data_IF_424562896178
#
_entry.id   IF_424562896178
#
_cell.length_a   1.000
_cell.length_b   1.000
_cell.length_c   1.000
_cell.angle_alpha   90.00
_cell.angle_beta   90.00
_cell.angle_gamma   90.00
#
_symmetry.space_group_name_H-M   'P 1'
#
loop_
_entity.id
_entity.type
_entity.pdbx_description
1 polymer ?
#
# COMPACT_ATOMS: atom_id res chain seq x y z
N UNK A 1 19.57 -2.29 1.18
CA UNK A 1 19.75 -4.05 0.99
C UNK A 1 19.67 -4.55 1.94
N UNK A 2 18.88 -5.71 1.65
CA UNK A 2 18.36 -6.83 2.83
C UNK A 2 19.48 -7.92 2.99
N UNK A 3 20.75 -7.78 2.25
CA UNK A 3 21.95 -8.70 2.07
C UNK A 3 21.82 -10.06 2.51
N UNK A 4 20.60 -10.66 2.35
CA UNK A 4 20.33 -11.74 2.22
C UNK A 4 21.45 -12.68 1.56
N UNK A 5 21.43 -14.12 2.31
CA UNK A 5 22.70 -15.17 1.67
C UNK A 5 21.60 -15.68 1.13
N UNK A 6 22.12 -16.90 0.22
CA UNK A 6 21.64 -17.60 -0.68
C UNK A 6 21.96 -19.08 0.06
N UNK A 7 20.28 -19.83 0.30
CA UNK A 7 19.22 -19.41 -0.23
C UNK A 7 18.64 -18.35 1.08
N UNK A 8 17.97 -17.24 0.27
CA UNK A 8 17.16 -16.13 0.70
C UNK A 8 16.20 -16.97 1.77
N UNK A 9 15.74 -16.58 2.88
CA UNK A 9 14.63 -16.80 3.88
C UNK A 9 13.75 -16.89 3.28
N UNK A 10 12.48 -17.34 3.66
CA UNK A 10 11.37 -17.24 3.60
C UNK A 10 10.72 -16.36 4.31
N UNK A 11 9.58 -15.90 4.24
CA UNK A 11 8.61 -15.01 4.60
C UNK A 11 8.51 -16.09 5.84
N UNK A 12 7.79 -17.19 6.31
CA UNK A 12 7.50 -17.67 6.95
C UNK A 12 8.45 -18.00 8.19
N UNK A 13 10.01 -18.51 7.86
CA UNK A 13 11.01 -18.47 8.51
C UNK A 13 11.54 -16.83 9.19
N UNK A 14 11.37 -16.12 8.41
CA UNK A 14 11.86 -14.61 8.95
C UNK A 14 9.67 -14.44 9.69
N UNK A 15 8.77 -14.59 9.96
CA UNK A 15 7.81 -14.39 10.90
C UNK A 15 8.13 -15.23 11.93
N UNK A 16 8.44 -16.82 11.93
CA UNK A 16 8.67 -17.65 12.95
C UNK A 16 10.40 -17.08 13.67
N UNK A 17 11.05 -16.05 13.50
CA UNK A 17 12.30 -15.81 14.43
C UNK A 17 12.17 -14.90 14.70
N UNK A 18 11.01 -13.66 14.24
CA UNK A 18 10.69 -12.46 14.45
C UNK A 18 9.86 -12.32 15.91
N UNK A 19 10.17 -11.34 17.25
CA UNK A 19 8.72 -11.04 17.76
C UNK A 19 8.12 -9.78 17.51
N UNK A 20 8.95 -9.26 17.34
CA UNK A 20 8.31 -7.51 16.58
C UNK A 20 8.09 -7.57 15.04
N UNK A 21 6.83 -6.70 14.41
CA UNK A 21 6.83 -6.59 13.59
C UNK A 21 6.46 -5.62 13.16
N UNK A 22 6.73 -4.70 12.26
CA UNK A 22 5.98 -3.13 11.29
C UNK A 22 5.51 -3.93 10.09
N UNK A 23 3.75 -3.49 9.88
CA UNK A 23 3.35 -3.72 8.60
C UNK A 23 3.01 -2.41 8.57
N UNK A 24 3.53 -1.87 7.07
CA UNK A 24 3.09 -0.83 6.41
C UNK A 24 2.09 -1.03 5.00
N UNK A 25 0.57 -0.70 4.93
CA UNK A 25 0.23 -0.05 3.96
C UNK A 25 1.51 0.52 2.59
N UNK A 26 1.64 -0.11 1.24
CA UNK A 26 1.80 0.56 0.48
C UNK A 26 1.48 1.00 -0.67
N UNK A 27 1.06 2.16 -1.52
CA UNK A 27 0.15 2.36 -2.48
C UNK A 27 -0.82 3.86 -1.67
N UNK A 28 -1.30 3.43 -0.27
CA UNK A 28 -1.73 4.59 0.50
C UNK A 28 -2.56 4.47 1.35
N UNK A 29 -3.33 5.21 1.76
CA UNK A 29 -4.38 5.04 3.21
C UNK A 29 -5.22 3.24 3.03
N UNK A 30 -5.91 3.56 1.72
CA UNK A 30 -5.98 2.14 1.69
C UNK A 30 -5.48 0.98 1.91
N UNK A 31 -3.94 0.75 1.57
CA UNK A 31 -3.67 -0.90 1.65
C UNK A 31 -3.07 -0.66 3.23
N UNK A 32 -3.35 0.29 3.88
CA UNK A 32 -3.50 0.24 5.37
C UNK A 32 -4.08 -1.31 5.55
N UNK A 33 -5.52 -1.68 5.18
CA UNK A 33 -6.13 -2.61 5.18
C UNK A 33 -5.81 -4.02 4.97
N UNK A 34 -4.85 -3.84 3.82
CA UNK A 34 -3.69 -5.38 3.72
C UNK A 34 -2.74 -5.77 4.39
N UNK A 35 -2.59 -5.03 5.47
CA UNK A 35 -1.90 -5.44 6.64
C UNK A 35 -2.65 -6.44 7.16
N UNK A 36 -3.94 -6.00 7.71
CA UNK A 36 -5.05 -7.32 8.64
C UNK A 36 -4.64 -8.89 8.21
N UNK A 37 -4.71 -8.86 7.38
CA UNK A 37 -4.71 -10.52 6.40
C UNK A 37 -3.06 -11.16 7.20
N UNK A 38 -1.95 -9.91 6.82
CA UNK A 38 -0.59 -10.56 7.14
C UNK A 38 -0.18 -10.10 8.73
N UNK A 39 -1.22 -9.40 9.50
CA UNK A 39 -1.18 -8.95 10.76
C UNK A 39 -1.38 -10.64 11.54
N UNK A 40 -2.44 -11.17 10.82
CA UNK A 40 -3.21 -12.44 11.47
C UNK A 40 -2.47 -13.49 11.05
N UNK A 41 -1.57 -13.91 9.50
CA UNK A 41 -0.40 -14.70 9.41
C UNK A 41 0.74 -14.51 10.50
N UNK A 42 1.16 -13.32 10.86
CA UNK A 42 2.26 -12.80 11.85
C UNK A 42 2.25 -13.55 12.93
N UNK A 43 0.68 -13.54 13.35
CA UNK A 43 0.82 -13.78 14.94
C UNK A 43 0.06 -15.51 14.57
N UNK A 44 0.06 -16.01 13.65
CA UNK A 44 -0.39 -17.69 13.88
C UNK A 44 0.87 -18.24 13.79
N UNK A 45 1.99 -17.52 13.33
CA UNK A 45 3.25 -17.74 13.38
C UNK A 45 4.10 -17.49 14.58
N UNK A 46 3.67 -17.28 15.53
CA UNK A 46 3.88 -16.43 16.44
C UNK A 46 4.69 -15.10 17.23
N UNK A 47 4.33 -14.13 16.27
CA UNK A 47 4.93 -12.77 16.09
C UNK A 47 3.73 -12.10 17.63
N UNK A 48 4.65 -11.60 18.28
CA UNK A 48 3.99 -11.20 19.56
C UNK A 48 3.91 -9.45 19.62
N UNK A 49 4.35 -9.00 19.24
CA UNK A 49 4.43 -7.20 19.04
C UNK A 49 4.21 -7.08 17.28
N UNK A 50 3.39 -6.27 17.07
CA UNK A 50 2.66 -5.83 15.75
C UNK A 50 2.21 -4.40 15.51
N UNK A 51 2.82 -3.58 14.90
CA UNK A 51 2.57 -2.30 15.02
C UNK A 51 2.20 -2.13 13.02
N UNK A 52 0.93 -1.11 12.66
CA UNK A 52 0.93 -0.80 11.80
C UNK A 52 0.77 0.35 11.36
N UNK A 53 1.16 0.98 9.91
CA UNK A 53 1.66 2.21 9.55
C UNK A 53 0.96 2.19 8.04
N UNK A 54 1.04 3.52 7.84
CA UNK A 54 0.47 3.61 6.03
C UNK A 54 0.87 5.35 5.97
N UNK A 55 1.78 5.68 4.83
CA UNK A 55 1.61 6.89 4.22
C UNK A 55 0.38 7.47 3.48
N UNK A 56 0.16 8.29 4.60
CA UNK A 56 -1.40 9.16 4.63
C UNK A 56 -1.63 10.08 3.52
N UNK A 57 -2.42 9.34 2.61
CA UNK A 57 -3.07 9.67 1.68
C UNK A 57 -4.38 9.45 1.36
N UNK A 58 -5.68 9.68 0.58
CA UNK A 58 -6.52 8.98 0.40
C UNK A 58 -7.33 9.15 -1.01
N UNK A 59 -7.73 8.62 -1.53
CA UNK A 59 -8.78 8.58 -2.39
C UNK A 59 -10.24 8.85 -2.38
N UNK A 60 -11.19 9.86 -2.34
CA UNK A 60 -12.10 10.62 -2.11
C UNK A 60 -13.30 9.57 -2.82
N UNK A 61 -13.21 8.65 -3.57
CA UNK A 61 -14.23 7.68 -3.95
C UNK A 61 -13.62 7.43 -5.91
N UNK A 62 -15.12 6.80 -6.24
CA UNK A 62 -14.85 5.99 -7.69
C UNK A 62 -14.10 6.56 -8.66
N UNK A 63 -14.97 8.00 -8.95
CA UNK A 63 -14.16 9.05 -9.95
C UNK A 63 -12.79 9.37 -9.56
N UNK A 64 -11.73 9.24 -8.39
CA UNK A 64 -11.24 9.96 -8.02
C UNK A 64 -10.24 9.49 -8.89
N UNK A 65 -9.16 10.37 -9.51
CA UNK A 65 -7.99 10.51 -10.32
C UNK A 65 -6.88 10.52 -9.66
N UNK A 66 -6.50 11.11 -8.44
CA UNK A 66 -5.73 11.50 -7.37
C UNK A 66 -5.77 11.49 -5.73
N UNK A 67 -5.20 11.26 -5.11
CA UNK A 67 -4.95 11.20 -3.66
C UNK A 67 -4.84 12.35 -3.10
N UNK A 68 -5.78 13.03 -2.11
CA UNK A 68 -5.57 13.90 -1.30
C UNK A 68 -4.35 13.28 -0.40
N UNK A 69 -3.16 14.15 -0.43
CA UNK A 69 -2.09 14.08 0.42
C UNK A 69 -2.20 14.71 2.12
N UNK A 70 -2.24 14.06 2.76
CA UNK A 70 -2.66 14.23 4.47
C UNK A 70 -1.69 15.38 5.41
N UNK A 71 -1.83 16.53 5.68
CA UNK A 71 -1.13 16.82 6.53
C UNK A 71 -1.38 16.22 7.73
N UNK A 72 -0.28 15.82 8.75
CA UNK A 72 -0.14 14.46 9.20
C UNK A 72 -1.35 15.25 11.03
N UNK A 73 -1.15 16.91 10.70
CA UNK A 73 -1.52 17.16 11.96
C UNK A 73 -2.87 18.05 11.96
N UNK A 74 -3.69 17.39 10.54
CA UNK A 74 -4.85 17.02 10.17
C UNK A 74 -5.63 15.78 11.36
N UNK A 75 -5.18 14.83 11.82
CA UNK A 75 -5.27 13.76 12.74
C UNK A 75 -5.22 14.29 14.19
N UNK A 76 -6.57 14.19 14.47
CA UNK A 76 -6.52 14.85 16.18
C UNK A 76 -7.43 14.21 16.99
N UNK A 77 -7.04 14.25 18.39
CA UNK A 77 -6.12 13.80 18.74
C UNK A 77 -5.06 12.78 18.43
N UNK A 78 -3.34 12.73 18.31
CA UNK A 78 -2.86 12.26 18.23
C UNK A 78 -1.15 11.95 18.72
N UNK A 79 -0.55 11.68 19.12
CA UNK A 79 0.94 10.97 20.08
C UNK A 79 1.82 11.25 19.14
N UNK A 80 2.14 12.10 18.77
CA UNK A 80 3.30 12.42 18.00
C UNK A 80 4.65 11.30 17.85
N UNK A 81 5.16 10.99 17.00
CA UNK A 81 6.38 10.31 16.69
C UNK A 81 7.48 10.94 15.82
N UNK A 82 8.25 11.73 17.07
CA UNK A 82 9.26 12.09 15.85
C UNK A 82 9.05 13.42 15.20
N UNK A 83 9.32 13.68 13.71
CA UNK A 83 9.23 14.72 12.98
C UNK A 83 7.47 14.29 12.05
N UNK A 84 7.68 13.14 11.09
CA UNK A 84 7.29 12.62 10.03
C UNK A 84 6.15 11.20 10.35
N UNK A 85 6.09 11.21 11.91
CA UNK A 85 5.01 10.28 12.21
C UNK A 85 4.20 10.50 13.73
N UNK A 86 3.37 9.98 13.45
CA UNK A 86 1.99 10.30 14.26
C UNK A 86 1.22 9.04 14.87
N UNK A 87 1.04 8.53 15.99
CA UNK A 87 0.00 7.72 16.26
C UNK A 87 -1.36 7.95 16.36
N UNK A 88 -1.76 7.21 15.55
CA UNK A 88 -3.50 7.14 15.10
C UNK A 88 -4.17 6.42 16.39
N UNK A 89 -5.04 7.40 17.14
CA UNK A 89 -5.87 6.80 18.38
C UNK A 89 -7.36 6.21 17.73
N UNK A 90 -8.04 5.44 18.72
CA UNK A 90 -9.68 5.12 18.34
C UNK A 90 -10.59 6.34 18.52
N UNK A 91 -9.85 7.28 19.29
CA UNK A 91 -10.82 8.69 19.03
C UNK A 91 -10.22 9.45 18.18
N UNK A 92 -9.10 9.33 17.29
CA UNK A 92 -8.79 10.23 16.08
C UNK A 92 -9.57 10.67 15.18
N UNK A 93 -9.84 11.86 14.97
CA UNK A 93 -10.41 12.27 13.45
C UNK A 93 -9.95 13.71 12.74
N UNK A 94 -10.10 12.99 11.71
CA UNK A 94 -9.44 13.80 10.36
C UNK A 94 -10.39 15.51 10.45
N UNK A 95 -9.54 16.67 10.43
CA UNK A 95 -10.03 18.28 11.05
C UNK A 95 -9.62 19.23 9.58
N UNK A 96 -8.74 18.49 8.94
CA UNK A 96 -8.73 19.39 8.00
C UNK A 96 -8.82 18.75 6.45
N UNK A 97 -8.27 19.50 5.32
CA UNK A 97 -8.42 18.74 4.00
C UNK A 97 -10.09 18.89 3.61
N UNK A 98 -10.49 17.97 2.38
CA UNK A 98 -11.36 17.67 2.10
C UNK A 98 -12.03 16.22 2.50
N UNK A 99 -10.90 15.45 3.79
CA UNK A 99 -11.18 14.60 4.30
C UNK A 99 -11.62 14.84 5.22
N UNK A 100 -12.14 16.56 5.71
CA UNK A 100 -12.27 16.49 7.05
C UNK A 100 -13.49 16.29 7.97
N UNK A 101 -13.85 15.75 8.75
CA UNK A 101 -14.94 15.08 9.15
C UNK A 101 -15.54 13.22 8.92
N UNK A 102 -14.61 13.41 7.52
CA UNK A 102 -14.68 11.86 7.48
C UNK A 102 -14.15 10.91 8.31
N UNK A 103 -14.03 9.73 7.82
CA UNK A 103 -13.23 7.97 8.23
C UNK A 103 -12.06 8.26 7.12
N UNK A 104 -11.09 7.75 7.55
CA UNK A 104 -9.69 7.13 6.75
C UNK A 104 -9.62 5.90 7.58
N UNK A 105 -8.75 5.04 6.70
CA UNK A 105 -9.00 3.64 7.06
C UNK A 105 -7.75 3.81 8.17
N UNK A 106 -7.00 5.23 8.11
CA UNK A 106 -6.20 4.60 9.94
C UNK A 106 -6.90 4.78 10.94
N UNK A 107 -7.72 5.22 10.87
CA UNK A 107 -8.35 5.92 12.06
C UNK A 107 -9.44 4.29 12.22
N UNK A 108 -10.21 3.93 11.13
CA UNK A 108 -11.34 2.83 11.13
C UNK A 108 -10.05 1.59 12.02
N UNK A 109 -8.39 1.49 11.22
CA UNK A 109 -8.33 0.12 11.74
C UNK A 109 -7.57 0.36 13.39
N UNK A 110 -7.60 1.70 13.68
CA UNK A 110 -7.23 1.93 14.79
C UNK A 110 -8.68 1.71 16.07
N UNK A 111 -9.46 1.90 15.65
CA UNK A 111 -10.57 1.33 16.38
C UNK A 111 -11.31 -0.28 16.56
N UNK A 112 -10.86 -0.53 15.51
CA UNK A 112 -11.32 -2.13 15.33
C UNK A 112 -10.50 -3.13 15.85
N UNK A 113 -9.17 -2.77 15.87
CA UNK A 113 -8.10 -3.39 16.30
C UNK A 113 -6.84 -2.96 17.47
N UNK A 114 -6.74 -3.69 18.43
CA UNK A 114 -5.78 -3.46 19.70
C UNK A 114 -4.49 -3.45 18.41
N UNK A 115 -3.85 -2.67 18.40
CA UNK A 115 -2.18 -2.71 17.59
C UNK A 115 -1.87 -1.29 17.74
N UNK A 116 -1.05 -0.71 17.83
CA UNK A 116 -0.38 0.32 17.19
C UNK A 116 -0.61 0.92 15.91
N UNK A 117 -1.33 1.61 15.13
CA UNK A 117 -1.40 2.33 13.92
C UNK A 117 -0.77 3.81 14.04
N UNK A 118 -0.06 3.93 13.17
CA UNK A 118 0.98 5.21 12.43
C UNK A 118 0.43 6.08 11.15
N UNK A 119 0.46 7.02 11.32
CA UNK A 119 0.23 7.79 9.86
C UNK A 119 1.51 8.28 9.78
N UNK A 120 1.83 8.36 8.52
CA UNK A 120 3.43 8.81 7.70
C UNK A 120 3.12 9.75 6.95
N UNK A 121 3.62 10.86 7.19
CA UNK A 121 3.32 12.05 6.34
C UNK A 121 4.42 12.24 4.63
N UNK A 122 3.62 12.03 3.59
CA UNK A 122 3.96 11.96 2.48
C UNK A 122 4.80 13.46 2.41
N UNK A 123 4.22 14.47 2.44
CA UNK A 123 4.66 15.91 2.29
C UNK A 123 6.57 16.28 2.98
N UNK A 124 6.97 15.08 3.06
CA UNK A 124 8.46 15.54 4.01
C UNK A 124 9.27 14.78 2.68
N UNK A 125 8.52 13.89 1.79
CA UNK A 125 9.30 13.57 0.50
C UNK A 125 9.90 11.85 1.00
N UNK A 126 10.85 11.22 -0.22
CA UNK A 126 11.20 10.09 0.38
C UNK A 126 12.20 9.81 1.70
N UNK A 127 12.88 11.41 1.93
CA UNK A 127 13.35 10.81 3.70
C UNK A 127 12.91 11.15 4.38
N UNK A 128 11.66 11.96 4.66
CA UNK A 128 10.75 12.12 5.94
C UNK A 128 10.57 10.52 6.08
N UNK A 129 9.30 10.12 4.62
CA UNK A 129 9.15 8.85 4.56
C UNK A 129 9.92 7.62 5.29
N UNK A 130 11.04 7.26 4.80
CA UNK A 130 12.03 6.51 5.82
C UNK A 130 12.35 6.89 7.14
N UNK A 131 12.38 8.29 7.60
CA UNK A 131 12.95 8.45 8.68
C UNK A 131 11.20 8.40 9.69
N UNK A 132 10.19 8.54 8.90
CA UNK A 132 8.63 8.23 10.14
C UNK A 132 8.82 6.91 10.23
N UNK A 133 9.58 5.54 9.24
CA UNK A 133 8.91 4.41 9.23
C UNK A 133 10.28 4.11 10.35
N UNK A 134 11.63 4.46 9.79
CA UNK A 134 12.82 4.12 11.51
C UNK A 134 12.19 4.35 12.96
N UNK A 135 11.64 6.02 12.57
CA UNK A 135 10.91 6.17 14.08
C UNK A 135 10.00 4.97 14.74
N UNK A 136 9.15 4.77 14.05
CA UNK A 136 7.62 3.63 14.20
C UNK A 136 8.74 2.71 14.74
N UNK A 137 9.74 1.63 13.63
CA UNK A 137 10.52 0.84 13.87
C UNK A 137 11.40 0.89 15.47
N UNK A 138 12.34 1.83 16.02
CA UNK A 138 12.86 2.45 16.98
C UNK A 138 11.97 2.14 18.41
N UNK A 139 11.32 2.99 18.13
CA UNK A 139 9.80 3.15 18.92
C UNK A 139 9.07 1.35 19.36
N UNK A 140 9.10 0.78 18.77
CA UNK A 140 8.64 -0.54 18.77
C UNK A 140 9.43 -1.37 18.78
N UNK A 141 10.59 -1.27 18.54
CA UNK A 141 11.76 -2.34 18.53
C UNK A 141 11.07 -3.61 17.89
N UNK A 142 11.02 -3.04 16.26
CA UNK A 142 10.79 -4.01 15.73
C UNK A 142 11.73 -4.61 14.84
N UNK A 143 12.00 -5.50 14.18
CA UNK A 143 12.71 -6.79 13.91
C UNK A 143 12.50 -7.10 12.37
N UNK A 144 11.21 -6.82 12.10
CA UNK A 144 11.00 -7.39 10.46
C UNK A 144 10.43 -6.49 10.25
N UNK A 145 10.55 -5.55 8.88
CA UNK A 145 8.88 -4.53 7.82
C UNK A 145 8.51 -5.28 6.77
N UNK A 146 7.43 -5.54 7.01
CA UNK A 146 6.84 -5.54 5.90
C UNK A 146 5.89 -4.45 5.18
N UNK A 147 6.02 -4.19 3.92
CA UNK A 147 5.60 -3.21 3.14
C UNK A 147 4.30 -4.12 2.34
N UNK A 148 3.03 -3.89 2.44
CA UNK A 148 1.91 -4.28 1.98
C UNK A 148 1.11 -3.65 0.70
N UNK A 149 0.73 -4.17 -0.34
CA UNK A 149 0.08 -3.42 -1.15
C UNK A 149 -0.92 -4.00 -1.84
N UNK A 150 -2.05 -3.40 -2.51
CA UNK A 150 -2.91 -4.73 -3.49
C UNK A 150 -2.32 -4.26 -4.87
N UNK A 151 -1.86 -3.34 -5.43
CA UNK A 151 -1.15 -2.54 -6.22
C UNK A 151 -0.09 -3.81 -6.87
N UNK A 152 -0.55 -3.06 -8.54
CA UNK A 152 0.83 -4.23 -9.50
C UNK A 152 1.51 -3.33 -10.08
N UNK A 153 1.54 -1.82 -9.77
CA UNK A 153 2.81 -0.97 -10.00
C UNK A 153 3.65 -0.86 -9.34
N UNK A 154 3.83 -1.71 -8.13
CA UNK A 154 5.50 -2.23 -7.47
C UNK A 154 6.30 -2.59 -8.80
N UNK A 155 5.33 -3.46 -9.55
CA UNK A 155 5.82 -4.47 -10.45
C UNK A 155 6.38 -4.16 -11.66
N UNK A 156 5.68 -2.80 -12.17
CA UNK A 156 6.11 -1.90 -13.37
C UNK A 156 7.47 -2.04 -13.84
N UNK A 157 7.75 -1.87 -15.28
CA UNK A 157 8.55 -2.61 -15.72
C UNK A 157 9.37 -1.27 -16.87
N UNK A 158 8.45 -0.49 -16.94
CA UNK A 158 8.47 -0.04 -18.25
C UNK A 158 7.53 -0.13 -19.29
N UNK A 159 7.01 -1.12 -19.54
CA UNK A 159 6.92 -1.24 -20.70
C UNK A 159 4.90 -1.56 -20.53
N UNK A 160 4.44 -1.24 -19.55
CA UNK A 160 3.22 -1.52 -19.24
C UNK A 160 2.59 0.11 -18.90
N UNK A 161 1.15 0.60 -19.96
CA UNK A 161 0.45 1.89 -20.35
C UNK A 161 -0.34 1.76 -19.17
N UNK A 162 -0.76 1.27 -18.35
CA UNK A 162 -1.93 1.09 -17.26
C UNK A 162 -1.73 1.93 -15.90
N UNK A 163 -0.52 1.83 -15.50
CA UNK A 163 0.12 2.44 -14.65
C UNK A 163 0.18 3.29 -14.06
N UNK A 164 -0.93 3.79 -13.28
CA UNK A 164 -1.30 5.37 -12.58
C UNK A 164 -1.09 5.99 -11.38
N UNK A 165 -0.47 5.05 -11.07
CA UNK A 165 0.00 5.77 -8.68
C UNK A 165 1.01 4.99 -8.71
N UNK A 166 2.43 5.03 -9.36
CA UNK A 166 3.31 4.16 -9.04
C UNK A 166 4.41 5.11 -7.53
N UNK A 167 4.02 6.44 -7.41
CA UNK A 167 4.80 7.21 -6.53
C UNK A 167 5.08 6.43 -5.43
N UNK A 168 3.82 5.97 -4.01
CA UNK A 168 4.23 5.60 -2.93
C UNK A 168 4.54 4.42 -2.85
N UNK A 169 4.37 3.40 -3.95
CA UNK A 169 4.37 2.58 -4.22
C UNK A 169 6.16 2.61 -4.12
N UNK A 170 6.91 3.09 -5.34
CA UNK A 170 7.95 3.34 -5.55
C UNK A 170 9.04 3.70 -4.17
N UNK A 171 8.50 4.84 -3.40
CA UNK A 171 8.89 4.92 -1.94
C UNK A 171 8.83 3.82 -1.14
N UNK A 172 7.42 3.41 -0.39
CA UNK A 172 7.67 2.22 0.21
C UNK A 172 8.45 1.00 -0.24
N UNK A 173 7.95 0.86 -1.23
CA UNK A 173 9.28 -0.62 -1.77
C UNK A 173 10.51 -0.37 -1.52
N UNK A 174 11.45 1.08 -2.21
CA UNK A 174 12.51 1.47 -2.01
C UNK A 174 12.81 1.82 0.12
N UNK A 175 12.03 2.16 0.56
CA UNK A 175 12.06 1.68 1.59
C UNK A 175 12.31 0.52 2.49
N UNK A 176 11.72 -0.06 2.09
CA UNK A 176 11.91 -1.79 2.34
C UNK A 176 13.06 -2.54 2.12
N UNK A 177 13.35 -1.82 1.25
CA UNK A 177 14.68 -2.19 0.71
C UNK A 177 16.31 -1.64 1.40
N UNK A 178 15.78 -0.55 1.62
CA UNK A 178 16.86 0.48 2.51
C UNK A 178 16.70 0.49 3.72
N UNK A 179 15.83 -0.02 4.71
CA UNK A 179 15.88 0.15 6.16
C UNK A 179 16.78 -0.06 6.95
N UNK A 180 16.97 -0.09 8.14
CA UNK A 180 18.41 -1.01 8.97
C UNK A 180 17.67 -1.92 9.59
N UNK A 181 16.47 -2.58 9.17
CA UNK A 181 16.22 -4.10 9.45
C UNK A 181 15.54 -4.65 8.18
N UNK A 182 15.08 -6.09 8.40
CA UNK A 182 15.02 -6.66 7.49
C UNK A 182 13.43 -6.22 6.76
N UNK A 183 13.43 -5.88 5.54
CA UNK A 183 12.11 -6.04 5.01
C UNK A 183 11.63 -6.73 3.98
N UNK A 184 10.55 -6.82 3.55
CA UNK A 184 9.97 -7.75 2.68
C UNK A 184 8.68 -7.20 1.93
N UNK A 185 8.67 -6.86 0.77
CA UNK A 185 7.62 -6.46 0.20
C UNK A 185 6.29 -7.44 -0.01
N UNK A 186 4.84 -7.35 0.34
CA UNK A 186 4.08 -8.34 0.16
C UNK A 186 2.92 -8.01 -1.19
N UNK A 187 2.48 -8.69 -2.29
CA UNK A 187 1.75 -8.16 -2.81
C UNK A 187 0.47 -8.99 -2.72
N UNK A 188 -0.92 -8.51 -1.84
CA UNK A 188 -2.28 -8.64 -2.25
C UNK A 188 -2.92 -8.18 -2.96
N UNK A 189 -4.17 -8.93 -3.50
CA UNK A 189 -5.10 -8.72 -4.28
C UNK A 189 -4.66 -8.85 -5.44
N UNK A 190 -3.75 -9.89 -6.01
CA UNK A 190 -3.53 -10.15 -7.40
C UNK A 190 -3.99 -9.61 -8.77
N UNK A 191 -3.52 -8.47 -8.97
CA UNK A 191 -4.21 -7.83 -10.16
C UNK A 191 -5.52 -6.54 -9.60
N UNK A 192 -5.87 -6.61 -8.61
CA UNK A 192 -7.23 -6.06 -7.71
C UNK A 192 -6.57 -4.71 -8.32
N UNK A 193 -6.12 -3.95 -8.09
CA UNK A 193 -5.87 -2.53 -8.46
C UNK A 193 -5.88 -2.06 -10.28
N UNK A 194 -5.95 -3.22 -10.96
CA UNK A 194 -6.37 -2.75 -12.70
C UNK A 194 -5.69 -2.42 -13.09
N UNK A 195 -4.23 -1.43 -12.35
CA UNK A 195 -3.67 -0.64 -13.38
C UNK A 195 -2.59 -1.73 -13.67
N UNK A 196 -2.34 -3.09 -14.06
CA UNK A 196 -1.75 -3.85 -15.27
C UNK A 196 -2.43 -5.35 -15.43
N UNK A 197 -3.09 -4.98 -16.96
CA UNK A 197 -3.27 -6.43 -17.46
C UNK A 197 -2.79 -7.45 -16.73
N UNK A 198 -3.43 -8.60 -16.27
CA UNK A 198 -3.17 -10.11 -16.02
C UNK A 198 -2.21 -10.84 -16.38
N UNK A 199 -1.61 -10.79 -18.22
CA UNK A 199 -0.54 -11.01 -18.69
C UNK A 199 0.68 -10.64 -18.19
N UNK A 200 0.60 -9.14 -18.43
CA UNK A 200 2.17 -8.17 -18.13
C UNK A 200 1.90 -8.72 -17.05
N UNK A 201 1.20 -8.28 -15.20
CA UNK A 201 1.40 -9.18 -14.40
C UNK A 201 1.76 -10.72 -14.25
N UNK A 202 1.19 -11.61 -14.64
CA UNK A 202 2.23 -12.57 -14.46
C UNK A 202 3.18 -12.97 -15.28
N UNK A 203 3.91 -12.02 -16.24
CA UNK A 203 4.99 -11.73 -16.54
C UNK A 203 5.93 -11.23 -15.87
N UNK A 204 5.95 -10.01 -15.27
CA UNK A 204 6.37 -9.72 -14.25
C UNK A 204 6.81 -10.18 -13.31
N UNK A 205 5.45 -10.58 -12.26
CA UNK A 205 5.96 -11.49 -10.88
C UNK A 205 6.81 -12.91 -11.47
N UNK A 206 6.81 -13.33 -12.87
CA UNK A 206 7.54 -14.33 -13.18
C UNK A 206 9.47 -14.19 -13.32
N UNK A 207 8.97 -12.95 -13.64
CA UNK A 207 10.84 -12.58 -14.02
C UNK A 207 11.06 -11.95 -12.39
N UNK A 208 10.20 -11.54 -11.14
CA UNK A 208 11.14 -11.29 -10.08
C UNK A 208 10.84 -13.01 -9.25
N UNK A 209 10.32 -13.48 -9.27
CA UNK A 209 10.42 -14.95 -9.43
C UNK A 209 12.12 -16.02 -9.74
N UNK A 210 11.97 -15.43 -11.18
CA UNK A 210 13.08 -15.89 -11.94
C UNK A 210 14.52 -15.33 -11.73
N UNK A 211 14.74 -14.03 -10.69
CA UNK A 211 15.76 -13.32 -10.05
C UNK A 211 15.96 -13.43 -8.81
N UNK A 212 15.26 -14.61 -8.12
CA UNK A 212 14.76 -15.20 -6.35
C UNK A 212 14.34 -14.24 -5.94
N UNK A 213 13.71 -13.41 -6.20
CA UNK A 213 12.87 -12.49 -5.77
C UNK A 213 11.52 -13.12 -4.42
N UNK A 214 11.26 -14.35 -4.89
CA UNK A 214 10.03 -14.81 -4.17
C UNK A 214 10.54 -15.17 -3.28
N UNK A 215 9.56 -15.24 -1.73
CA UNK A 215 9.77 -15.36 -0.43
C UNK A 215 8.64 -16.65 0.24
N UNK A 216 7.59 -16.75 -0.52
CA UNK A 216 6.91 -17.54 -0.26
C UNK A 216 5.11 -16.99 -0.43
N UNK A 217 4.18 -17.07 0.05
CA UNK A 217 3.12 -16.84 -0.46
C UNK A 217 2.20 -17.07 1.52
N UNK A 218 1.12 -16.30 1.72
CA UNK A 218 0.45 -16.71 2.48
C UNK A 218 -1.38 -16.56 2.16
N UNK A 219 -2.45 -17.68 2.35
CA UNK A 219 -3.80 -17.34 2.03
C UNK A 219 -4.60 -16.22 2.86
N UNK A 220 -5.54 -15.54 2.25
CA UNK A 220 -6.81 -15.34 2.68
C UNK A 220 -7.38 -16.16 3.81
N UNK A 221 -7.59 -15.84 5.28
CA UNK A 221 -8.37 -17.03 5.73
C UNK A 221 -9.68 -16.57 6.05
N UNK A 222 -10.96 -17.51 6.50
CA UNK A 222 -12.00 -17.00 7.04
C UNK A 222 -12.13 -16.00 8.50
N UNK A 223 -10.93 -16.08 9.03
CA UNK A 223 -10.79 -15.28 10.19
C UNK A 223 -10.82 -13.68 9.53
N UNK A 224 -9.51 -13.70 8.55
CA UNK A 224 -9.17 -12.43 7.65
C UNK A 224 -10.67 -12.18 7.22
N UNK A 225 -11.38 -12.48 6.67
CA UNK A 225 -12.39 -12.31 5.61
C UNK A 225 -13.76 -11.61 6.64
N UNK A 226 -13.63 -12.08 7.93
CA UNK A 226 -14.68 -11.80 8.91
C UNK A 226 -13.24 -10.41 9.29
N UNK A 227 -12.35 -10.25 9.66
CA UNK A 227 -11.92 -9.09 10.54
C UNK A 227 -11.70 -7.71 9.33
N UNK A 228 -11.80 -8.16 7.89
CA UNK A 228 -11.81 -7.44 6.63
C UNK A 228 -12.92 -6.73 6.61
N UNK A 229 -13.99 -7.58 6.37
CA UNK A 229 -15.63 -7.29 6.52
C UNK A 229 -15.70 -6.31 7.66
N UNK A 230 -15.70 -6.55 8.67
CA UNK A 230 -15.50 -5.54 9.79
C UNK A 230 -15.23 -4.11 9.34
N UNK A 231 -13.82 -3.89 9.02
CA UNK A 231 -13.72 -2.69 8.21
C UNK A 231 -14.41 -1.88 7.63
N UNK A 232 -14.42 -2.79 6.55
CA UNK A 232 -15.54 -2.13 5.02
C UNK A 232 -16.72 -1.78 5.41
N UNK A 233 -17.24 -2.88 6.57
CA UNK A 233 -19.09 -2.24 7.37
C UNK A 233 -18.56 -1.07 7.77
N UNK A 234 -17.60 -0.34 8.43
CA UNK A 234 -17.54 0.99 8.65
C UNK A 234 -16.87 1.88 7.98
N UNK A 235 -16.21 1.24 7.28
CA UNK A 235 -15.42 2.58 6.13
C UNK A 235 -16.46 2.90 5.12
N UNK A 236 -17.38 2.09 4.69
CA UNK A 236 -18.48 1.85 3.68
C UNK A 236 -18.34 1.11 2.02
N UNK A 237 -18.25 1.37 1.24
CA UNK A 237 -18.05 0.78 0.00
C UNK A 237 -16.87 1.35 -0.56
N UNK A 238 -15.65 0.10 -0.50
CA UNK A 238 -14.54 0.55 -1.14
C UNK A 238 -14.32 -0.28 -2.76
N UNK A 239 -13.91 0.53 -3.74
CA UNK A 239 -13.54 0.33 -5.32
C UNK A 239 -12.15 -1.00 -5.51
N UNK A 240 -11.34 -0.98 -4.43
CA UNK A 240 -9.98 -1.84 -4.62
C UNK A 240 -9.72 -2.89 -3.47
N UNK A 241 -9.67 -2.72 -2.47
CA UNK A 241 -9.13 -2.88 -1.10
C UNK A 241 -9.81 -3.93 -0.78
N UNK A 242 -11.03 -4.28 -1.36
CA UNK A 242 -12.15 -5.16 -1.14
C UNK A 242 -11.87 -6.45 -1.84
N UNK A 243 -10.83 -6.39 -2.96
CA UNK A 243 -10.72 -7.71 -4.08
C UNK A 243 -10.38 -8.91 -2.91
N UNK A 244 -9.20 -8.95 -1.88
CA UNK A 244 -8.96 -10.08 -1.53
C UNK A 244 -9.96 -10.83 -0.69
N UNK A 245 -10.50 -10.15 0.16
CA UNK A 245 -11.67 -10.35 1.16
C UNK A 245 -12.85 -11.14 0.14
N UNK A 246 -13.58 -10.80 -0.91
CA UNK A 246 -14.27 -11.18 -2.14
C UNK A 246 -13.49 -12.16 -2.72
N UNK A 247 -12.35 -12.45 -3.18
CA UNK A 247 -11.82 -13.51 -3.67
C UNK A 247 -11.60 -14.81 -2.76
N UNK A 248 -11.58 -14.22 -1.76
CA UNK A 248 -11.55 -15.26 -0.56
C UNK A 248 -12.78 -16.23 0.01
N UNK A 249 -14.04 -15.21 -0.30
CA UNK A 249 -15.57 -15.69 -0.18
C UNK A 249 -16.12 -16.63 -2.25
N UNK A 250 -14.94 -16.56 -2.91
CA UNK A 250 -15.21 -17.09 -4.11
C UNK A 250 -15.97 -16.89 -5.16
N UNK A 251 -16.06 -15.25 -4.90
CA UNK A 251 -16.88 -14.45 -5.57
C UNK A 251 -15.23 -14.01 -6.92
N UNK A 252 -15.55 -14.58 -7.54
CA UNK A 252 -14.82 -14.54 -9.05
C UNK A 252 -14.90 -13.89 -10.66
N UNK A 253 -14.45 -13.70 -11.26
CA UNK A 253 -14.73 -13.17 -13.06
C UNK A 253 -14.17 -12.26 -12.68
N UNK A 254 -15.08 -10.98 -13.56
CA UNK A 254 -14.71 -9.93 -14.61
C UNK A 254 -15.08 -8.56 -13.30
N UNK A 255 -14.98 -8.01 -13.39
CA UNK A 255 -15.37 -6.71 -12.55
C UNK A 255 -14.78 -5.25 -12.58
N UNK A 256 -15.35 -4.39 -12.52
CA UNK A 256 -15.04 -2.79 -12.43
C UNK A 256 -14.58 -2.41 -11.40
N UNK A 257 -13.12 -1.53 -10.95
CA UNK A 257 -12.99 -0.96 -9.81
C UNK A 257 -12.83 0.59 -10.48
N UNK A 258 -11.55 1.52 -10.06
CA UNK A 258 -11.99 2.82 -10.31
C UNK A 258 -11.43 3.22 -11.85
N UNK A 259 -12.84 4.30 -11.82
CA UNK A 259 -13.06 4.81 -13.81
C UNK A 259 -13.18 3.74 -14.31
N UNK A 260 -13.91 2.54 -14.12
CA UNK A 260 -14.54 1.60 -14.67
C UNK A 260 -13.45 0.71 -15.52
N UNK A 261 -11.99 0.38 -14.98
CA UNK A 261 -11.14 -0.47 -15.23
C UNK A 261 -11.96 -1.86 -15.08
N UNK A 262 -11.82 -2.61 -15.94
CA UNK A 262 -11.62 -3.95 -15.68
C UNK A 262 -10.52 -4.88 -14.73
N UNK A 263 -11.26 -5.69 -13.83
CA UNK A 263 -10.38 -6.18 -12.54
C UNK A 263 -10.91 -7.84 -13.51
N UNK A 264 -9.83 -8.82 -13.63
CA UNK A 264 -10.24 -10.10 -13.52
C UNK A 264 -9.45 -10.59 -12.38
N UNK A 265 -10.59 -10.85 -11.56
CA UNK A 265 -10.61 -11.57 -9.89
C UNK A 265 -10.59 -13.25 -10.09
N UNK A 266 -9.28 -13.67 -9.83
CA UNK A 266 -8.64 -15.22 -9.53
C UNK A 266 -8.59 -15.68 -8.99
N UNK A 267 -8.40 -16.93 -8.71
CA UNK A 267 -7.92 -16.95 -7.29
C UNK A 267 -7.14 -16.91 -6.33
N UNK A 268 -5.89 -16.32 -7.21
CA UNK A 268 -4.60 -15.95 -6.71
C UNK A 268 -4.86 -14.65 -5.79
N UNK A 269 -6.00 -13.65 -6.45
CA UNK A 269 -6.56 -12.80 -5.66
C UNK A 269 -6.75 -13.05 -4.03
N UNK A 270 -6.79 -13.95 -3.77
CA UNK A 270 -7.28 -14.50 -2.38
C UNK A 270 -5.69 -15.20 -1.65
N UNK A 271 -4.54 -14.30 -1.94
CA UNK A 271 -3.62 -14.93 -1.96
C UNK A 271 -2.65 -13.41 -1.74
N UNK A 272 -1.62 -13.56 -0.61
CA UNK A 272 -0.34 -12.66 -0.52
C UNK A 272 0.68 -13.23 -0.93
N UNK A 273 1.17 -12.29 -1.77
CA UNK A 273 2.92 -12.81 -2.23
C UNK A 273 3.70 -11.74 -1.81
N UNK A 274 5.14 -12.92 -1.50
CA UNK A 274 6.05 -12.01 -0.23
C UNK A 274 7.41 -12.11 -1.84
N UNK A 275 7.79 -11.00 -1.42
CA UNK A 275 9.24 -10.71 -2.29
C UNK A 275 9.83 -9.90 -1.91
N UNK A 276 11.12 -10.46 -2.21
CA UNK A 276 12.62 -9.33 -1.98
C UNK A 276 12.53 -8.05 -2.59
N UNK A 277 12.00 -6.81 -2.03
CA UNK A 277 12.42 -5.66 -2.36
C UNK A 277 13.37 -5.24 -2.83
N UNK A 278 14.66 -5.47 -2.62
CA UNK A 278 15.48 -5.25 -3.48
C UNK A 278 15.55 -5.88 -4.97
N UNK A 279 14.82 -7.25 -5.36
CA UNK A 279 14.48 -7.16 -6.59
C UNK A 279 13.38 -6.63 -7.40
N UNK A 280 12.85 -6.08 -6.72
CA UNK A 280 11.87 -5.04 -7.26
C UNK A 280 12.48 -3.66 -7.49
N UNK A 281 13.42 -3.49 -6.79
CA UNK A 281 14.03 -1.74 -6.59
C UNK A 281 14.72 -2.31 -8.03
N UNK A 282 15.69 -3.42 -8.39
CA UNK A 282 15.87 -3.49 -9.89
C UNK A 282 15.31 -3.22 -11.15
N UNK A 283 14.24 -3.81 -11.11
CA UNK A 283 13.20 -4.51 -12.11
C UNK A 283 12.75 -3.12 -12.39
N UNK A 284 12.15 -2.30 -11.49
CA UNK A 284 11.10 -1.31 -11.57
C UNK A 284 11.77 -0.15 -11.77
N UNK A 285 11.51 0.69 -12.77
CA UNK A 285 12.28 1.88 -12.94
C UNK A 285 11.54 3.38 -12.44
N UNK A 286 10.10 3.39 -12.18
CA UNK A 286 9.89 4.30 -11.05
C UNK A 286 10.77 4.13 -9.74
N UNK A 287 10.88 3.20 -8.70
CA UNK A 287 11.88 3.23 -7.90
C UNK A 287 13.25 3.71 -7.70
N UNK A 288 13.63 3.31 -9.54
CA UNK A 288 14.90 3.76 -9.56
C UNK A 288 15.41 5.27 -9.93
N UNK A 289 14.19 5.53 -10.27
CA UNK A 289 14.00 7.18 -10.44
C UNK A 289 14.15 8.14 -8.78
N UNK A 290 13.58 7.81 -8.48
CA UNK A 290 13.26 8.40 -7.04
C UNK A 290 14.21 8.43 -6.32
N UNK A 291 14.78 7.40 -6.40
CA UNK A 291 16.35 7.36 -5.44
C UNK A 291 17.63 8.40 -5.28
N UNK A 292 17.35 8.55 -4.19
CA UNK A 292 18.31 10.02 -3.99
C UNK A 292 17.32 11.57 -3.73
N UNK A 293 16.56 11.20 -4.27
CA UNK A 293 15.42 12.34 -3.74
C UNK A 293 15.22 12.90 -2.36
N UNK A 294 15.11 13.72 -2.37
CA UNK A 294 14.69 14.24 -0.85
C UNK A 294 13.08 14.74 -0.39
N UNK A 295 12.92 15.74 -1.77
CA UNK A 295 11.20 16.53 -1.83
C UNK A 295 10.52 15.62 -2.36
N UNK A 296 9.08 15.89 -1.76
CA UNK A 296 8.24 15.07 -2.53
C UNK A 296 8.04 14.92 -4.17
N UNK A 297 8.20 16.70 -4.43
CA UNK A 297 8.03 17.62 -5.48
C UNK A 297 9.35 17.08 -6.88
N UNK A 298 10.48 16.57 -6.11
CA UNK A 298 11.53 16.34 -6.98
C UNK A 298 11.28 14.43 -7.36
N UNK A 299 10.53 13.60 -6.37
CA UNK A 299 10.12 12.20 -6.63
C UNK A 299 9.08 12.27 -7.85
N UNK A 300 8.22 13.21 -7.59
CA UNK A 300 7.61 13.64 -8.68
C UNK A 300 7.74 13.71 -10.29
N UNK A 301 8.92 14.73 -10.39
CA UNK A 301 9.38 15.16 -11.55
C UNK A 301 10.45 14.40 -11.76
N UNK A 302 11.10 13.16 -10.89
CA UNK A 302 11.61 12.09 -11.53
C UNK A 302 10.66 11.10 -12.42
N UNK A 303 9.63 10.75 -11.44
CA UNK A 303 8.86 9.69 -11.84
C UNK A 303 8.71 10.30 -13.30
N UNK A 304 8.43 11.43 -13.60
CA UNK A 304 7.86 12.08 -14.78
C UNK A 304 8.82 12.10 -15.63
N UNK A 305 9.82 12.32 -15.47
CA UNK A 305 11.10 12.89 -16.21
C UNK A 305 11.50 10.78 -16.70
N UNK A 306 11.23 9.94 -16.41
CA UNK A 306 12.26 8.77 -16.48
C UNK A 306 10.85 8.01 -16.67
N UNK A 307 10.05 8.11 -16.73
CA UNK A 307 9.11 7.05 -16.38
C UNK A 307 7.77 7.75 -17.40
N UNK A 308 7.60 9.10 -17.54
CA UNK A 308 6.66 9.70 -18.61
C UNK A 308 5.14 9.47 -17.36
N UNK A 309 5.27 8.83 -16.57
CA UNK A 309 4.08 9.09 -15.94
C UNK A 309 3.79 10.47 -14.77
N UNK A 310 2.56 10.83 -14.68
CA UNK A 310 2.13 11.90 -13.02
C UNK A 310 2.00 11.05 -12.74
N UNK A 311 2.49 11.48 -11.64
CA UNK A 311 1.53 11.03 -9.65
C UNK A 311 0.81 11.06 -9.65
N UNK A 312 0.37 9.87 -8.74
CA UNK A 312 -1.19 10.53 -8.58
C UNK A 312 -1.07 11.49 -7.56
N UNK A 313 -0.56 11.94 -6.77
CA UNK A 313 -0.61 13.44 -5.71
C UNK A 313 -0.49 14.96 -6.81
N UNK A 314 0.11 14.45 -8.27
CA UNK A 314 -0.18 15.32 -8.96
C UNK A 314 -1.76 15.59 -9.82
N UNK A 315 -2.56 14.42 -9.08
CA UNK A 315 -3.95 14.10 -10.26
C UNK A 315 -4.91 15.03 -9.49
N UNK A 316 -6.25 14.88 -10.15
CA UNK A 316 -7.49 16.02 -9.27
C UNK A 316 -8.04 14.72 -8.51
N UNK A 317 -8.28 15.06 -7.20
CA UNK A 317 -8.95 14.70 -6.12
C UNK A 317 -10.33 14.21 -6.40
N UNK A 318 -10.59 14.99 -7.02
CA UNK A 318 -12.34 14.29 -7.86
C UNK A 318 -12.41 15.04 -9.06
N UNK A 319 -13.35 13.94 -10.24
CA UNK A 319 -13.76 14.12 -11.64
C UNK A 319 -15.05 14.35 -11.12
N UNK A 320 -15.82 15.15 -11.82
CA UNK A 320 -16.94 15.49 -11.87
C UNK A 320 -18.34 14.82 -13.16
N UNK A 321 -18.59 13.50 -12.75
CA UNK A 321 -18.86 12.85 -13.66
C UNK A 321 -20.21 12.16 -13.34
N UNK A 322 -21.06 12.06 -14.07
CA UNK A 322 -20.57 12.31 -15.66
C UNK A 322 -20.30 13.57 -16.32
N UNK A 323 -19.31 13.81 -16.80
CA UNK A 323 -19.32 15.29 -17.32
C UNK A 323 -20.59 15.90 -18.28
N UNK A 324 -21.02 17.22 -18.29
CA UNK A 324 -22.09 17.34 -18.83
C UNK A 324 -21.83 17.02 -20.47
N UNK A 325 -22.98 16.85 -20.77
CA UNK A 325 -22.76 16.61 -22.47
C UNK A 325 -21.89 18.09 -23.40
N UNK A 326 -20.94 17.66 -24.00
CA UNK A 326 -20.59 18.66 -24.46
C UNK A 326 -21.17 20.35 -25.44
N UNK A 327 -21.99 19.21 -25.98
CA UNK A 327 -23.02 19.94 -26.53
C UNK A 327 -24.33 19.77 -25.74
N UNK A 328 -25.13 20.75 -25.37
CA UNK A 328 -26.75 20.97 -24.71
C UNK A 328 -27.34 20.30 -25.88
N UNK A 329 -28.22 19.56 -25.45
CA UNK A 329 -29.60 19.78 -26.50
C UNK A 329 -29.79 21.20 -27.35
N UNK A 330 -29.88 21.44 -28.14
CA UNK A 330 -30.11 22.99 -28.90
C UNK A 330 -31.95 22.56 -29.09
N UNK A 331 -32.98 23.18 -27.80
CA UNK A 331 -34.35 23.61 -27.61
C UNK A 331 -34.39 24.61 -29.25
#
# INVERSE_FOLDING_TARGET
>A
MNNWTTPKPSVEELLRSCGSLLIAGCGGGGDLVQSISIMNYARTLGVKKICLATISVNWWGTYSDGCEVFDIDWFQPTEKLGKHAARILPNTQLTGGKGKGKLSYEIAVARLFDVPVYAIDLTCGLSGVREGLEDIVRENGCELFISADIGSDALFTGEETQVCSPLIDAMSVLCASEMTIPGVYALNGYGGDAEMHLTHLNRNVGEAMRRGGYLGASGITQKDVLDLTRVFDLMGPDDVEQWPCRAAKGELGVFYCKRLWGVERIPAAAVTFFFDPDVLCEMNPAIRAIKGTETLQQAEDAIFTQCGILSETRLALDLDYPMPPQYPDKK
#
